data_IF_031216882287
#
_entry.id   IF_031216882287
#
_cell.length_a   1.000
_cell.length_b   1.000
_cell.length_c   1.000
_cell.angle_alpha   90.00
_cell.angle_beta   90.00
_cell.angle_gamma   90.00
#
_symmetry.space_group_name_H-M   'P 1'
#
loop_
_entity.id
_entity.type
_entity.pdbx_description
1 polymer ?
#
# COMPACT_ATOMS: atom_id res chain seq x y z
N UNK A 1 18.63 50.95 -1.20
CA UNK A 1 17.54 49.51 -2.38
C UNK A 1 17.47 48.81 -0.98
N UNK A 2 15.63 48.34 -0.65
CA UNK A 2 15.35 47.45 0.02
C UNK A 2 15.40 45.73 -1.16
N UNK A 3 15.77 44.69 -0.08
CA UNK A 3 15.23 43.73 -0.96
C UNK A 3 13.81 43.08 -0.99
N UNK A 4 13.28 42.56 -2.19
CA UNK A 4 11.84 42.71 -2.77
C UNK A 4 11.97 41.29 -3.01
N UNK A 5 12.67 40.38 -2.43
CA UNK A 5 12.58 38.70 -3.06
C UNK A 5 12.31 38.02 -1.67
N UNK A 6 11.72 37.22 -0.64
CA UNK A 6 11.84 36.08 -0.22
C UNK A 6 10.64 35.90 0.48
N UNK A 7 9.33 36.23 0.00
CA UNK A 7 7.75 36.25 0.39
C UNK A 7 7.84 34.83 -0.60
N UNK A 8 8.31 34.65 -1.60
CA UNK A 8 7.93 33.57 -2.97
C UNK A 8 8.54 31.73 -2.38
N UNK A 9 10.09 32.15 -1.94
CA UNK A 9 10.57 31.23 -1.71
C UNK A 9 9.82 30.75 -0.57
N UNK A 10 9.41 31.10 0.28
CA UNK A 10 9.01 30.84 1.98
C UNK A 10 7.95 29.95 1.19
N UNK A 11 6.83 30.31 0.53
CA UNK A 11 5.73 29.98 -0.14
C UNK A 11 6.06 28.18 -0.92
N UNK A 12 7.21 28.83 -2.03
CA UNK A 12 6.81 27.47 -2.83
C UNK A 12 7.67 26.18 -1.36
N UNK A 13 8.49 26.69 -0.65
CA UNK A 13 8.63 25.40 -0.15
C UNK A 13 7.80 24.78 1.20
N UNK A 14 6.76 25.81 1.47
CA UNK A 14 5.49 25.43 2.12
C UNK A 14 4.71 24.63 1.09
N UNK A 15 4.63 24.90 0.01
CA UNK A 15 3.70 23.72 -0.77
C UNK A 15 4.64 22.06 -1.30
N UNK A 16 6.06 22.41 -1.09
CA UNK A 16 6.69 21.13 -1.24
C UNK A 16 6.53 19.88 0.15
N UNK A 17 6.12 20.76 1.04
CA UNK A 17 6.13 20.29 2.47
C UNK A 17 4.78 19.79 2.26
N UNK A 18 3.89 20.03 1.95
CA UNK A 18 2.16 19.78 1.47
C UNK A 18 2.54 18.68 0.39
N UNK A 19 2.83 18.50 -0.53
CA UNK A 19 3.19 17.34 -1.36
C UNK A 19 3.54 16.60 -0.84
N UNK A 20 4.38 16.20 -0.11
CA UNK A 20 4.87 15.38 0.50
C UNK A 20 3.41 14.09 1.50
N UNK A 21 2.81 14.71 2.05
CA UNK A 21 2.34 14.12 3.32
C UNK A 21 1.04 13.65 2.39
N UNK A 22 0.56 14.04 0.95
CA UNK A 22 -0.17 13.75 -0.04
C UNK A 22 -0.20 12.57 -1.14
N UNK A 23 1.14 11.86 -0.61
CA UNK A 23 1.42 10.83 -1.12
C UNK A 23 0.87 9.57 -0.89
N UNK A 24 0.41 8.48 -2.13
CA UNK A 24 -0.48 7.43 -1.67
C UNK A 24 0.56 6.66 -0.71
N UNK A 25 1.93 6.71 -0.87
CA UNK A 25 2.85 5.53 0.24
C UNK A 25 2.65 6.14 1.32
N UNK A 26 2.83 7.65 1.46
CA UNK A 26 2.81 7.95 3.09
C UNK A 26 1.21 7.37 3.74
N UNK A 27 0.20 7.80 2.97
CA UNK A 27 -1.44 7.73 3.39
C UNK A 27 -1.67 6.24 3.59
N UNK A 28 -1.06 5.23 2.37
CA UNK A 28 -0.52 4.15 2.50
C UNK A 28 -0.24 3.42 3.84
N UNK A 29 0.80 3.84 4.14
CA UNK A 29 2.03 3.47 5.60
C UNK A 29 1.13 3.55 6.42
N UNK A 30 0.43 4.95 7.09
CA UNK A 30 -0.90 5.24 7.84
C UNK A 30 -2.17 4.18 8.21
N UNK A 31 -2.65 4.22 6.87
CA UNK A 31 -3.79 3.44 6.50
C UNK A 31 -4.03 1.59 6.90
N UNK A 32 -3.05 1.22 5.94
CA UNK A 32 -2.68 0.39 6.14
C UNK A 32 -1.08 -0.04 7.01
N UNK A 33 -1.34 -0.17 8.22
CA UNK A 33 -0.78 -0.60 9.15
C UNK A 33 0.47 -1.15 9.10
N UNK A 34 1.35 -0.90 8.37
CA UNK A 34 2.66 -1.70 7.51
C UNK A 34 4.19 -1.18 8.37
N UNK A 35 4.76 -2.06 7.95
CA UNK A 35 5.91 -2.11 9.01
C UNK A 35 7.11 -1.31 8.30
N UNK A 36 6.71 -0.65 6.95
CA UNK A 36 7.65 0.44 6.42
C UNK A 36 7.25 1.51 4.84
N UNK A 37 7.78 2.17 5.19
CA UNK A 37 7.62 3.15 4.20
C UNK A 37 7.53 2.13 2.12
N UNK A 38 8.99 0.77 2.75
CA UNK A 38 9.10 0.04 1.44
C UNK A 38 8.03 -1.12 1.10
N UNK A 39 7.35 -1.24 2.46
CA UNK A 39 6.38 -2.48 2.08
C UNK A 39 5.30 -1.64 1.71
N UNK A 40 4.86 -0.67 2.03
CA UNK A 40 4.06 0.05 1.90
C UNK A 40 4.09 0.34 -0.31
N UNK A 41 4.96 0.99 -0.53
CA UNK A 41 5.77 0.42 -2.68
C UNK A 41 5.76 -0.60 -2.85
N UNK A 42 6.42 -1.99 -2.17
CA UNK A 42 5.88 -3.41 -2.60
C UNK A 42 4.09 -3.68 -2.64
N UNK A 43 3.69 -3.08 -2.14
CA UNK A 43 2.34 -3.46 -2.16
C UNK A 43 1.37 -2.85 -3.12
N UNK A 44 2.00 -1.42 -3.09
CA UNK A 44 1.46 -0.89 -4.68
C UNK A 44 2.07 -1.32 -5.39
N UNK A 45 3.17 -1.74 -6.31
CA UNK A 45 3.73 -2.41 -7.09
C UNK A 45 3.13 -3.51 -7.63
N UNK A 46 3.02 -4.73 -6.44
CA UNK A 46 2.20 -5.82 -6.72
C UNK A 46 0.78 -5.22 -6.72
N UNK A 47 -0.23 -4.52 -7.01
CA UNK A 47 -1.69 -4.08 -7.08
C UNK A 47 -2.24 -4.41 -6.21
N UNK A 48 -1.80 -4.60 -4.96
CA UNK A 48 -2.53 -5.06 -3.84
C UNK A 48 -3.12 -4.06 -3.23
N UNK A 49 -3.75 -3.01 -3.77
CA UNK A 49 -3.91 -1.81 -3.08
C UNK A 49 -4.70 -1.08 -4.05
N UNK A 50 -6.22 -0.85 -3.68
CA UNK A 50 -7.08 -0.30 -4.61
C UNK A 50 -7.77 1.18 -3.99
N UNK A 51 -7.56 2.49 -4.89
CA UNK A 51 -8.35 3.20 -4.81
C UNK A 51 -9.54 3.22 -5.37
N UNK A 52 -11.14 3.19 -4.68
CA UNK A 52 -12.38 3.24 -4.34
C UNK A 52 -12.56 1.64 -5.33
N UNK A 53 -12.54 2.20 -6.97
CA UNK A 53 -12.48 0.72 -7.63
C UNK A 53 -11.57 0.61 -8.80
N UNK A 54 -10.58 1.74 -8.35
CA UNK A 54 -9.45 1.33 -9.41
C UNK A 54 -8.31 0.36 -8.27
N UNK A 55 -7.98 -0.48 -9.10
CA UNK A 55 -6.16 -0.86 -8.77
C UNK A 55 -5.22 0.12 -9.18
N UNK A 56 -4.30 0.55 -8.33
CA UNK A 56 -3.62 1.07 -8.66
C UNK A 56 -1.60 0.82 -8.75
N UNK A 57 -0.72 1.07 -9.43
CA UNK A 57 0.27 0.12 -9.65
C UNK A 57 1.68 1.29 -8.96
N UNK A 58 1.26 2.50 -9.16
CA UNK A 58 2.28 3.31 -9.01
C UNK A 58 2.57 4.38 -7.03
N UNK A 59 3.77 3.76 -7.17
CA UNK A 59 3.86 4.44 -5.26
C UNK A 59 3.59 5.62 -5.29
N UNK A 60 4.21 6.73 -6.21
CA UNK A 60 4.52 7.86 -6.02
C UNK A 60 2.94 8.76 -6.53
N UNK A 61 1.92 8.60 -6.24
CA UNK A 61 0.44 8.98 -6.88
C UNK A 61 0.16 10.50 -5.85
N UNK A 62 -0.25 11.35 -6.19
CA UNK A 62 -1.60 12.13 -5.55
C UNK A 62 -2.81 11.71 -5.13
N UNK A 63 -2.97 11.60 -3.97
CA UNK A 63 -4.37 11.27 -3.54
C UNK A 63 -5.01 12.42 -2.77
N UNK A 64 -6.18 12.40 -3.64
CA UNK A 64 -7.23 13.85 -2.93
C UNK A 64 -7.70 13.74 -1.65
N UNK A 65 -8.16 14.03 -1.11
CA UNK A 65 -8.41 14.19 0.23
C UNK A 65 -9.81 13.69 1.01
N UNK A 66 -10.67 13.37 -0.26
CA UNK A 66 -12.07 12.33 -0.41
C UNK A 66 -11.26 10.91 -0.59
N UNK A 67 -10.42 10.89 -1.62
CA UNK A 67 -10.03 9.63 -1.66
C UNK A 67 -9.42 9.06 -1.02
N UNK A 68 -8.67 9.52 0.09
CA UNK A 68 -7.97 8.90 1.09
C UNK A 68 -8.85 7.63 1.92
N UNK A 69 -10.32 8.19 2.14
CA UNK A 69 -10.87 7.02 2.76
C UNK A 69 -11.14 5.77 1.92
N UNK A 70 -10.98 6.07 0.61
CA UNK A 70 -11.84 4.85 -0.43
C UNK A 70 -10.23 3.81 -0.35
N UNK A 71 -9.05 4.11 0.49
CA UNK A 71 -8.05 3.47 0.32
C UNK A 71 -8.26 1.79 0.95
N UNK A 72 -7.91 0.77 0.42
CA UNK A 72 -8.69 -0.35 0.97
C UNK A 72 -7.56 -1.59 -0.03
N UNK A 73 -7.70 -2.89 0.64
CA UNK A 73 -7.30 -3.93 -0.15
C UNK A 73 -8.35 -4.55 -1.12
N UNK A 74 -7.41 -4.84 -2.43
CA UNK A 74 -8.21 -5.15 -3.04
C UNK A 74 -8.53 -6.82 -3.22
N UNK A 75 -10.14 -6.72 -3.21
CA UNK A 75 -10.60 -8.02 -2.56
C UNK A 75 -10.38 -9.35 -2.99
N UNK A 76 -9.52 -9.34 -4.52
CA UNK A 76 -9.07 -10.85 -4.49
C UNK A 76 -7.63 -10.95 -4.30
N UNK A 77 -6.84 -9.93 -3.46
CA UNK A 77 -5.70 -10.15 -3.26
C UNK A 77 -5.34 -10.62 -2.27
N UNK A 78 -4.76 -11.36 -1.53
CA UNK A 78 -4.18 -12.49 -0.33
C UNK A 78 -4.71 -11.67 0.86
N UNK A 79 -4.09 -10.20 1.25
CA UNK A 79 -4.33 -9.25 2.38
C UNK A 79 -5.95 -8.97 2.49
N UNK A 80 -6.85 -9.20 1.05
CA UNK A 80 -8.62 -8.85 0.98
C UNK A 80 -8.92 -9.65 1.50
N UNK A 81 -8.65 -11.03 1.98
CA UNK A 81 -9.52 -12.04 1.39
C UNK A 81 -9.81 -12.78 0.26
N UNK A 82 -8.80 -12.58 -0.43
CA UNK A 82 -9.23 -13.02 -1.78
C UNK A 82 -8.19 -14.66 -1.60
N UNK A 83 -8.03 -15.44 -3.15
CA UNK A 83 -7.76 -16.40 -2.87
C UNK A 83 -6.48 -16.83 -3.29
N UNK A 84 -5.31 -17.42 -2.41
CA UNK A 84 -4.13 -17.14 -2.51
C UNK A 84 -3.41 -17.47 -3.91
N UNK A 85 -2.32 -17.06 -4.06
CA UNK A 85 -1.65 -16.84 -5.36
C UNK A 85 -1.39 -18.35 -6.06
N UNK A 86 -1.15 -18.63 -6.41
CA UNK A 86 -0.38 -19.76 -7.54
C UNK A 86 0.99 -20.47 -6.78
N UNK A 87 1.71 -19.38 -6.53
CA UNK A 87 2.89 -20.22 -5.11
C UNK A 87 2.58 -20.08 -4.29
N UNK A 88 1.54 -19.58 -3.57
CA UNK A 88 1.17 -20.26 -1.64
C UNK A 88 0.24 -21.29 -2.01
N UNK A 89 -0.64 -21.61 -3.25
CA UNK A 89 -1.26 -22.84 -3.46
C UNK A 89 -0.27 -23.99 -3.77
N UNK A 90 0.95 -23.68 -4.42
CA UNK A 90 1.57 -25.11 -4.73
C UNK A 90 2.14 -25.42 -3.42
N UNK A 91 3.20 -24.35 -2.72
CA UNK A 91 3.42 -24.53 -0.73
C UNK A 91 2.75 -25.35 -0.19
N UNK A 92 1.02 -24.79 -0.23
CA UNK A 92 0.71 -25.45 0.81
C UNK A 92 0.29 -26.73 0.11
N UNK A 93 -0.03 -26.76 -0.85
CA UNK A 93 -0.17 -28.63 -1.64
C UNK A 93 1.27 -29.27 -1.41
N UNK A 94 2.32 -28.65 -1.39
CA UNK A 94 4.09 -29.38 -1.12
C UNK A 94 3.93 -29.66 0.83
N UNK A 95 3.18 -28.86 1.28
CA UNK A 95 3.33 -29.09 2.81
C UNK A 95 2.18 -29.80 3.06
N UNK A 96 1.40 -30.32 2.63
CA UNK A 96 0.55 -31.24 2.97
C UNK A 96 0.71 -32.46 2.38
N UNK A 97 1.51 -32.24 1.03
CA UNK A 97 1.85 -33.42 0.89
C UNK A 97 2.83 -34.84 2.02
N UNK A 98 3.62 -33.80 3.02
CA UNK A 98 5.03 -34.37 3.57
C UNK A 98 4.16 -34.41 5.13
N UNK A 99 2.96 -34.36 5.81
CA UNK A 99 2.45 -34.68 6.97
C UNK A 99 1.22 -35.34 6.94
N UNK A 100 1.16 -36.63 7.41
CA UNK A 100 -0.44 -37.56 6.84
C UNK A 100 -0.12 -39.24 6.89
N UNK A 101 0.72 -39.36 8.21
CA UNK A 101 0.55 -40.71 8.57
C UNK A 101 0.81 -40.21 10.05
N UNK A 102 -0.50 -40.78 10.81
CA UNK A 102 -0.56 -40.43 12.20
C UNK A 102 -2.38 -40.06 12.38
N UNK A 103 -2.80 -41.45 12.71
CA UNK A 103 -4.22 -41.03 13.02
C UNK A 103 -4.44 -41.41 14.52
N UNK A 104 -6.02 -40.85 14.82
CA UNK A 104 -6.81 -40.74 15.89
C UNK A 104 -6.26 -40.64 16.94
N UNK A 105 -7.94 -40.23 17.91
CA UNK A 105 -8.09 -39.98 18.75
C UNK A 105 -7.28 -39.73 20.24
N UNK A 106 -6.82 -38.46 21.01
CA UNK A 106 -7.25 -37.86 22.12
C UNK A 106 -6.91 -36.11 22.38
#
# INVERSE_FOLDING_TARGET
MKPRRSWFTSWAFGLRIYFSEKQLQTQVFELVLDKSIRHACVLLCHCHIRIGKQVVDIAFFFVGLDSRKHTDFFRHCLNGGGYPGSVKRKNVKKGRGGAGAGDDEE
#
